data_IF_231709515866
#
_entry.id   IF_231709515866
#
_cell.length_a   1.000
_cell.length_b   1.000
_cell.length_c   1.000
_cell.angle_alpha   90.00
_cell.angle_beta   90.00
_cell.angle_gamma   90.00
#
_symmetry.space_group_name_H-M   'P 1'
#
loop_
_entity.id
_entity.type
_entity.pdbx_description
1 polymer ?
#
# COMPACT_ATOMS: atom_id res chain seq x y z
N UNK A 1 -3.68 18.42 -9.97
CA UNK A 1 -2.55 17.77 -8.93
C UNK A 1 -1.29 16.86 -9.82
N UNK A 2 -0.40 17.19 -8.78
CA UNK A 2 0.79 16.55 -9.19
C UNK A 2 0.72 14.81 -8.78
N UNK A 3 1.47 13.92 -9.40
CA UNK A 3 1.11 12.81 -9.45
C UNK A 3 1.87 11.66 -8.24
N UNK A 4 2.44 12.76 -7.32
CA UNK A 4 3.23 12.06 -6.43
C UNK A 4 2.20 12.60 -4.69
N UNK A 5 1.21 14.09 -5.36
CA UNK A 5 0.07 13.93 -4.39
C UNK A 5 -0.75 12.72 -4.30
N UNK A 6 -1.22 12.63 -5.46
CA UNK A 6 -2.24 11.87 -5.49
C UNK A 6 -1.79 10.10 -5.19
N UNK A 7 -0.21 9.83 -5.11
CA UNK A 7 0.12 8.23 -4.51
C UNK A 7 0.06 9.01 -3.03
N UNK A 8 0.50 9.76 -2.55
CA UNK A 8 0.18 10.13 -1.05
C UNK A 8 -1.86 10.28 -0.61
N UNK A 9 -2.16 10.86 -1.41
CA UNK A 9 -3.86 10.77 -0.86
C UNK A 9 -3.96 9.52 -0.81
N UNK A 10 -3.73 8.37 -1.92
CA UNK A 10 -4.15 7.75 -2.12
C UNK A 10 -4.05 6.44 -1.24
N UNK A 11 -2.51 6.58 -0.71
CA UNK A 11 -1.92 5.93 0.32
C UNK A 11 -2.37 6.05 1.51
N UNK A 12 -2.88 7.43 2.30
CA UNK A 12 -3.59 7.39 3.39
C UNK A 12 -5.24 7.54 3.43
N UNK A 13 -5.77 7.51 2.12
CA UNK A 13 -6.75 6.64 2.27
C UNK A 13 -7.19 5.28 2.60
N UNK A 14 -6.00 4.48 1.73
CA UNK A 14 -5.90 3.30 2.14
C UNK A 14 -5.56 2.52 3.58
N UNK A 15 -4.95 3.78 4.15
CA UNK A 15 -4.57 3.04 5.66
C UNK A 15 -5.43 3.64 6.82
N UNK A 16 -6.19 4.92 5.96
CA UNK A 16 -7.63 5.43 6.79
C UNK A 16 -8.34 4.06 6.70
N UNK A 17 -8.61 3.00 5.76
CA UNK A 17 -9.60 2.35 5.21
C UNK A 17 -9.26 0.94 6.03
N UNK A 18 -7.71 0.28 6.06
CA UNK A 18 -7.05 -0.03 6.64
C UNK A 18 -7.50 -0.07 8.00
N UNK A 19 -7.15 1.05 9.09
CA UNK A 19 -7.73 1.63 10.36
C UNK A 19 -9.32 0.69 10.55
N UNK A 20 -9.84 1.10 10.00
CA UNK A 20 -11.70 0.78 9.95
C UNK A 20 -11.89 -0.81 10.30
N UNK A 21 -11.02 -1.49 8.90
CA UNK A 21 -11.07 -2.88 9.04
C UNK A 21 -10.21 -3.40 10.16
N UNK A 22 -9.49 -2.93 10.79
CA UNK A 22 -8.59 -3.32 11.81
C UNK A 22 -9.78 -3.37 13.31
N UNK A 23 -10.25 -2.13 13.09
CA UNK A 23 -11.89 -1.82 14.14
C UNK A 23 -12.66 -2.86 13.74
N UNK A 24 -13.19 -3.40 12.64
CA UNK A 24 -14.10 -4.43 12.14
C UNK A 24 -13.30 -5.97 12.77
N UNK A 25 -12.08 -5.97 13.07
CA UNK A 25 -11.50 -7.23 13.34
C UNK A 25 -11.37 -8.24 11.84
N UNK A 26 -11.48 -7.14 10.95
CA UNK A 26 -11.18 -7.84 9.84
C UNK A 26 -9.80 -7.85 9.09
N UNK A 27 -8.86 -8.98 9.30
CA UNK A 27 -7.14 -8.74 9.80
C UNK A 27 -7.19 -9.10 8.00
N UNK A 28 -8.10 -9.75 7.34
CA UNK A 28 -7.18 -9.89 5.92
C UNK A 28 -7.10 -8.46 5.21
N UNK A 29 -8.81 -7.93 5.29
CA UNK A 29 -9.10 -6.40 4.35
C UNK A 29 -8.49 -5.75 5.10
N UNK A 30 -7.52 -5.39 6.48
CA UNK A 30 -6.36 -4.67 7.01
C UNK A 30 -5.61 -4.68 6.38
N UNK A 31 -4.58 -6.38 6.10
CA UNK A 31 -3.29 -6.37 5.70
C UNK A 31 -3.10 -6.06 4.34
N UNK A 32 -4.07 -6.09 3.34
CA UNK A 32 -4.74 -6.18 2.14
C UNK A 32 -4.61 -4.28 1.54
N UNK A 33 -5.07 -3.42 2.38
CA UNK A 33 -5.30 -1.99 2.39
C UNK A 33 -4.09 -1.51 3.28
N UNK A 34 -3.62 -2.04 4.29
CA UNK A 34 -2.30 -1.51 4.95
C UNK A 34 -1.18 -2.01 3.91
N UNK A 35 -0.98 -3.01 3.48
CA UNK A 35 0.25 -3.28 2.49
C UNK A 35 0.01 -2.51 1.02
N UNK A 36 -1.18 -2.31 0.28
CA UNK A 36 -1.14 -0.94 -0.61
C UNK A 36 -0.87 0.04 -0.24
N UNK A 37 -2.10 0.21 0.73
CA UNK A 37 -1.60 2.28 1.23
C UNK A 37 0.03 2.41 1.49
N UNK A 38 0.60 2.02 2.23
CA UNK A 38 2.28 1.63 2.44
C UNK A 38 3.06 1.28 0.69
N UNK A 39 2.35 0.85 -0.18
CA UNK A 39 3.05 0.59 -1.12
C UNK A 39 2.91 2.05 -2.37
N UNK A 40 1.91 2.77 -2.08
CA UNK A 40 1.08 3.79 -2.46
C UNK A 40 2.52 5.26 -1.98
N UNK A 41 2.84 5.05 -0.64
CA UNK A 41 3.37 6.36 -0.28
C UNK A 41 5.13 5.88 -0.47
N UNK A 42 5.17 4.57 -0.21
CA UNK A 42 7.02 4.46 -0.63
C UNK A 42 7.21 4.52 -1.78
N UNK A 43 6.41 4.82 -2.75
CA UNK A 43 6.45 4.83 -4.57
C UNK A 43 6.73 6.28 -4.07
N UNK A 44 5.62 7.07 -3.49
CA UNK A 44 5.88 8.41 -3.75
C UNK A 44 7.10 8.91 -3.19
N UNK A 45 7.35 8.36 -2.41
CA UNK A 45 8.87 8.48 -1.70
C UNK A 45 9.82 8.41 -2.37
N UNK A 46 10.32 7.70 -3.48
CA UNK A 46 11.04 7.40 -4.82
C UNK A 46 11.67 8.71 -5.20
N UNK A 47 10.82 9.51 -5.60
CA UNK A 47 10.62 10.85 -6.21
C UNK A 47 11.19 11.82 -5.45
N UNK A 48 11.55 11.72 -3.93
CA UNK A 48 11.90 12.53 -3.27
C UNK A 48 13.42 12.81 -3.21
N UNK A 49 13.62 14.61 -3.50
CA UNK A 49 15.06 14.37 -3.75
C UNK A 49 15.88 14.26 -2.31
N UNK A 50 15.65 14.43 -1.09
CA UNK A 50 15.98 14.19 0.27
C UNK A 50 16.49 12.33 -0.03
N UNK A 51 15.89 11.37 -0.79
CA UNK A 51 15.91 10.02 -0.60
C UNK A 51 16.61 9.52 -1.91
N UNK A 52 16.88 10.31 -2.82
CA UNK A 52 17.79 9.48 -3.65
C UNK A 52 18.63 8.74 -3.81
N UNK A 53 19.41 8.92 -2.57
CA UNK A 53 20.36 7.78 -2.48
C UNK A 53 19.59 6.31 -1.99
N UNK A 54 19.08 6.36 -1.70
CA UNK A 54 17.84 5.22 -1.24
C UNK A 54 16.91 4.43 -2.43
N UNK A 55 16.53 5.12 -3.37
CA UNK A 55 15.86 5.40 -4.66
C UNK A 55 15.61 3.70 -4.83
N UNK A 56 16.92 2.56 -4.92
CA UNK A 56 16.44 1.01 -5.02
C UNK A 56 16.75 0.62 -4.66
N UNK A 57 16.71 0.84 -3.33
CA UNK A 57 15.58 -0.24 -1.98
C UNK A 57 14.33 0.37 -1.83
N UNK A 58 14.21 1.64 -1.81
CA UNK A 58 12.62 2.30 -2.00
C UNK A 58 12.23 1.83 -3.16
N UNK A 59 12.31 1.86 -4.58
CA UNK A 59 11.53 0.79 -5.59
C UNK A 59 11.77 -0.79 -5.23
N UNK A 60 12.58 -1.39 -4.60
CA UNK A 60 12.57 -2.98 -4.33
C UNK A 60 11.44 -2.86 -2.79
N UNK A 61 11.09 -2.04 -2.01
CA UNK A 61 10.01 -2.07 -1.39
C UNK A 61 8.99 -2.16 -2.18
N UNK A 62 8.78 -1.22 -2.31
CA UNK A 62 7.43 -0.85 -3.24
C UNK A 62 6.82 -1.77 -4.43
N UNK A 63 7.72 -2.32 -4.82
CA UNK A 63 7.87 -3.45 -5.52
C UNK A 63 7.29 -4.82 -4.62
N UNK A 64 7.81 -5.31 -3.73
CA UNK A 64 7.47 -6.55 -2.98
C UNK A 64 5.92 -6.11 -2.16
N UNK A 65 5.53 -4.87 -1.89
CA UNK A 65 4.34 -4.29 -1.49
C UNK A 65 3.07 -4.16 -2.47
N UNK A 66 3.43 -4.11 -3.66
CA UNK A 66 2.83 -4.42 -5.46
C UNK A 66 2.43 -5.79 -5.01
N UNK A 67 3.43 -6.47 -4.95
CA UNK A 67 3.31 -7.96 -5.22
C UNK A 67 2.57 -8.79 -3.92
N UNK A 68 2.93 -8.63 -2.70
CA UNK A 68 2.09 -8.65 -1.75
C UNK A 68 1.12 -8.40 -1.62
N UNK A 69 0.84 -7.12 -1.80
CA UNK A 69 -1.16 -6.60 -2.16
C UNK A 69 -1.65 -7.68 -2.99
N UNK A 70 -1.14 -7.62 -4.29
CA UNK A 70 -1.73 -8.86 -5.27
C UNK A 70 -2.45 -10.25 -4.88
N UNK A 71 -1.17 -10.72 -3.83
CA UNK A 71 -0.97 -12.22 -3.64
C UNK A 71 -2.24 -11.85 -2.55
N UNK A 72 -2.41 -10.96 -1.53
CA UNK A 72 -3.47 -10.69 -0.50
C UNK A 72 -4.92 -10.53 -1.29
N UNK A 73 -4.79 -9.96 -1.72
CA UNK A 73 -6.03 -9.61 -2.88
C UNK A 73 -6.72 -10.73 -3.27
N UNK A 74 -6.22 -11.88 -4.15
CA UNK A 74 -6.52 -13.51 -4.89
C UNK A 74 -6.77 -14.24 -3.70
N UNK A 75 -5.81 -13.81 -2.18
CA UNK A 75 -6.14 -14.81 -1.48
C UNK A 75 -7.57 -14.35 -0.48
N UNK A 76 -8.22 -12.77 -0.59
CA UNK A 76 -9.76 -12.51 -0.64
C UNK A 76 -10.70 -12.62 -0.99
N UNK A 77 -9.90 -12.72 -2.67
CA UNK A 77 -10.97 -13.50 -3.40
C UNK A 77 -11.42 -14.55 -3.43
N UNK A 78 -10.37 -15.30 -2.63
CA UNK A 78 -10.57 -17.19 -2.69
C UNK A 78 -11.53 -17.69 -1.54
N UNK A 79 -11.39 -16.88 0.05
CA UNK A 79 -11.57 -16.35 0.80
C UNK A 79 -12.78 -16.12 1.39
N UNK A 80 -12.83 -14.74 1.15
CA UNK A 80 -13.87 -13.87 1.83
C UNK A 80 -15.48 -14.28 0.59
N UNK A 81 -15.06 -14.14 -1.13
CA UNK A 81 -16.28 -14.22 -1.70
C UNK A 81 -16.46 -15.39 -2.77
N UNK A 82 -15.58 -16.34 -2.79
CA UNK A 82 -15.70 -17.37 -3.43
C UNK A 82 -15.64 -18.77 -2.06
#
# INVERSE_FOLDING_TARGET
>A
MNAQTRQYLFGSIFLAVGGYQFYLNDMLEFSLYLCAGSAFIVNALVNEPRLFAYKKALVMITWTLIITSGILFFYLLRYKFF
#
